data_IF_197038313266
#
_entry.id   IF_197038313266
#
_cell.length_a   1.000
_cell.length_b   1.000
_cell.length_c   1.000
_cell.angle_alpha   90.00
_cell.angle_beta   90.00
_cell.angle_gamma   90.00
#
_symmetry.space_group_name_H-M   'P 1'
#
loop_
_entity.id
_entity.type
_entity.pdbx_description
1 polymer ?
#
# COMPACT_ATOMS: atom_id res chain seq x y z
N UNK A 1 -9.16 -26.98 -44.36
CA UNK A 1 -9.50 -26.97 -42.64
C UNK A 1 -10.97 -26.19 -42.16
N UNK A 2 -11.59 -26.58 -41.65
CA UNK A 2 -12.78 -26.40 -40.69
C UNK A 2 -12.99 -24.76 -40.69
N UNK A 3 -14.18 -24.05 -40.95
CA UNK A 3 -14.05 -22.93 -40.44
C UNK A 3 -14.00 -22.51 -39.03
N UNK A 4 -13.77 -23.32 -37.86
CA UNK A 4 -13.89 -23.74 -36.60
C UNK A 4 -12.17 -23.31 -36.27
N UNK A 5 -11.60 -24.09 -37.09
CA UNK A 5 -10.03 -23.74 -36.84
C UNK A 5 -9.31 -22.80 -37.09
N UNK A 6 -10.04 -21.86 -38.52
CA UNK A 6 -9.67 -21.00 -39.11
C UNK A 6 -9.91 -19.60 -37.83
N UNK A 7 -11.33 -19.78 -37.36
CA UNK A 7 -11.23 -19.25 -36.39
C UNK A 7 -10.36 -18.77 -34.87
N UNK A 8 -9.99 -20.58 -34.68
CA UNK A 8 -9.23 -20.48 -33.47
C UNK A 8 -7.68 -19.95 -34.17
N UNK A 9 -6.82 -19.81 -34.86
CA UNK A 9 -5.86 -19.29 -35.01
C UNK A 9 -6.19 -17.77 -34.87
N UNK A 10 -7.23 -17.32 -35.91
CA UNK A 10 -7.16 -15.98 -36.03
C UNK A 10 -7.21 -15.59 -34.16
N UNK A 11 -8.21 -16.27 -33.48
CA UNK A 11 -8.05 -15.57 -32.37
C UNK A 11 -6.79 -15.81 -31.47
N UNK A 12 -6.19 -16.64 -31.49
CA UNK A 12 -4.77 -16.73 -31.22
C UNK A 12 -3.72 -15.66 -31.71
N UNK A 13 -4.01 -15.40 -32.72
CA UNK A 13 -2.72 -14.56 -33.66
C UNK A 13 -3.41 -12.91 -33.09
N UNK A 14 -5.07 -12.37 -32.39
CA UNK A 14 -5.10 -11.74 -32.03
C UNK A 14 -4.69 -11.09 -30.70
N UNK A 15 -4.45 -12.54 -29.67
CA UNK A 15 -3.83 -12.35 -28.15
C UNK A 15 -2.56 -12.27 -28.32
N UNK A 16 -2.00 -12.90 -29.07
CA UNK A 16 -0.72 -12.85 -29.24
C UNK A 16 -0.27 -11.55 -29.12
N UNK A 17 -0.60 -10.79 -30.77
CA UNK A 17 -0.39 -9.41 -30.82
C UNK A 17 -0.65 -8.40 -29.92
N UNK A 18 -2.08 -8.78 -28.82
CA UNK A 18 -2.43 -7.58 -27.94
C UNK A 18 -1.19 -7.50 -26.62
N UNK A 19 -0.62 -9.00 -26.80
CA UNK A 19 0.12 -9.42 -25.42
C UNK A 19 1.48 -8.68 -25.80
N UNK A 20 1.96 -8.53 -26.83
CA UNK A 20 3.27 -7.87 -27.51
C UNK A 20 3.21 -6.91 -27.52
N UNK A 21 1.90 -5.61 -27.48
CA UNK A 21 1.38 -4.58 -27.18
C UNK A 21 1.49 -3.87 -25.86
N UNK A 22 1.05 -4.80 -24.96
CA UNK A 22 1.10 -4.51 -23.69
C UNK A 22 2.42 -4.81 -22.87
N UNK A 23 3.26 -5.22 -23.15
CA UNK A 23 4.76 -5.98 -22.76
C UNK A 23 5.08 -4.21 -23.84
N UNK A 24 5.09 -3.55 -24.81
CA UNK A 24 5.92 -2.99 -25.13
C UNK A 24 5.97 -1.24 -24.75
N UNK A 25 4.45 -1.10 -24.18
CA UNK A 25 4.03 -0.01 -23.27
C UNK A 25 4.75 -0.08 -21.75
N UNK A 26 4.62 -1.54 -21.28
CA UNK A 26 5.25 -1.87 -19.84
C UNK A 26 6.66 -1.24 -19.79
N UNK A 27 7.58 -1.47 -21.42
CA UNK A 27 8.96 -1.43 -21.18
C UNK A 27 9.61 -0.01 -21.40
N UNK A 28 8.54 0.69 -22.33
CA UNK A 28 8.85 2.64 -22.06
C UNK A 28 8.63 3.13 -21.21
N UNK A 29 8.13 3.07 -20.37
CA UNK A 29 7.58 3.47 -18.68
C UNK A 29 8.91 3.17 -17.88
N UNK A 30 9.66 2.50 -18.10
CA UNK A 30 10.63 2.19 -17.31
C UNK A 30 12.26 2.38 -17.61
N UNK A 31 12.36 3.18 -18.54
CA UNK A 31 13.82 3.93 -19.35
C UNK A 31 13.60 5.52 -19.51
N UNK A 32 12.72 6.03 -18.20
CA UNK A 32 11.93 7.43 -18.17
C UNK A 32 12.68 8.35 -16.69
N UNK A 33 13.62 7.06 -15.90
CA UNK A 33 13.75 8.20 -14.44
C UNK A 33 15.43 8.24 -14.48
N UNK A 34 16.17 9.35 -15.61
CA UNK A 34 17.60 9.56 -15.12
C UNK A 34 17.20 11.21 -15.86
N UNK A 35 17.37 11.57 -14.36
CA UNK A 35 18.00 13.13 -14.39
C UNK A 35 17.03 14.28 -14.22
N UNK A 36 17.17 14.68 -12.68
CA UNK A 36 16.70 15.79 -12.56
C UNK A 36 17.83 16.46 -11.71
N UNK A 37 18.53 17.83 -11.91
CA UNK A 37 19.01 18.05 -11.64
C UNK A 37 19.21 19.81 -12.69
N UNK A 38 18.48 20.51 -12.04
CA UNK A 38 19.11 21.96 -12.22
C UNK A 38 17.93 23.10 -11.94
N UNK A 39 18.27 24.14 -11.14
CA UNK A 39 17.53 24.92 -10.43
C UNK A 39 17.51 26.49 -11.80
N UNK A 40 16.76 27.63 -11.96
CA UNK A 40 16.85 28.47 -12.28
C UNK A 40 15.48 29.54 -12.95
N UNK A 41 14.84 30.11 -12.20
CA UNK A 41 14.01 31.33 -12.26
C UNK A 41 14.11 31.93 -13.71
N UNK A 42 12.54 32.37 -13.99
CA UNK A 42 12.36 33.61 -14.14
C UNK A 42 11.30 33.35 -15.96
N UNK A 43 10.18 33.93 -16.02
CA UNK A 43 9.48 34.90 -16.65
C UNK A 43 8.87 34.51 -17.39
N UNK A 44 7.29 34.59 -17.32
CA UNK A 44 6.30 35.11 -17.78
C UNK A 44 6.01 34.20 -19.20
N UNK A 45 5.15 33.41 -19.72
CA UNK A 45 3.93 34.22 -20.76
C UNK A 45 3.25 33.17 -20.79
N UNK A 46 1.70 33.70 -21.14
CA UNK A 46 0.64 33.30 -21.49
C UNK A 46 0.58 32.54 -23.22
N UNK A 47 0.76 31.16 -23.29
CA UNK A 47 0.39 30.60 -24.84
C UNK A 47 -0.24 29.42 -25.12
N UNK A 48 -1.17 29.32 -25.05
CA UNK A 48 -1.84 28.29 -25.84
C UNK A 48 -2.22 26.61 -24.65
N UNK A 49 -2.86 26.07 -24.03
CA UNK A 49 -3.37 25.09 -23.53
C UNK A 49 -4.03 24.29 -24.59
N UNK A 50 -4.03 24.60 -25.80
CA UNK A 50 -5.63 24.16 -26.45
C UNK A 50 -4.93 22.78 -27.66
N UNK A 51 -4.29 22.53 -27.81
CA UNK A 51 -3.23 21.69 -28.64
C UNK A 51 -3.52 20.08 -28.35
N UNK A 52 -3.25 20.00 -26.94
CA UNK A 52 -2.56 18.63 -26.42
C UNK A 52 -4.20 17.88 -26.24
N UNK A 53 -5.41 18.29 -25.91
CA UNK A 53 -6.57 17.56 -26.21
C UNK A 53 -7.02 17.19 -26.89
N UNK A 54 -6.74 17.93 -28.41
CA UNK A 54 -7.13 16.67 -29.73
C UNK A 54 -6.62 15.88 -29.79
N UNK A 55 -5.15 15.41 -29.88
CA UNK A 55 -4.17 13.83 -29.57
C UNK A 55 -5.44 13.13 -29.36
N UNK A 56 -5.10 12.84 -28.03
CA UNK A 56 -5.80 11.72 -27.05
C UNK A 56 -6.73 11.67 -27.30
N UNK A 57 -7.86 12.74 -28.32
CA UNK A 57 -9.44 11.98 -28.83
C UNK A 57 -9.65 10.93 -30.05
N UNK A 58 -8.53 10.98 -31.20
CA UNK A 58 -8.15 10.21 -31.99
C UNK A 58 -7.74 9.16 -31.66
N UNK A 59 -7.06 9.18 -31.01
CA UNK A 59 -6.64 7.26 -30.51
C UNK A 59 -7.65 6.32 -29.70
N UNK A 60 -8.48 7.03 -29.00
CA UNK A 60 -10.20 6.93 -28.09
C UNK A 60 -10.81 6.10 -29.49
N UNK A 61 -11.15 6.94 -30.40
CA UNK A 61 -12.03 6.97 -31.58
C UNK A 61 -11.25 5.91 -32.18
N UNK A 62 -10.01 5.60 -32.41
CA UNK A 62 -9.47 4.22 -33.07
C UNK A 62 -9.65 3.10 -32.79
N UNK A 63 -9.22 2.98 -31.02
CA UNK A 63 -9.94 1.64 -30.29
C UNK A 63 -10.69 1.54 -30.09
N UNK A 64 -11.71 2.12 -30.21
CA UNK A 64 -12.75 1.74 -29.78
C UNK A 64 -14.24 1.91 -30.92
N UNK A 65 -13.47 1.82 -32.34
CA UNK A 65 -13.98 0.85 -33.25
C UNK A 65 -14.27 -0.18 -33.35
N UNK A 66 -12.89 -0.93 -33.41
CA UNK A 66 -13.00 -2.65 -33.94
C UNK A 66 -14.65 -3.01 -32.43
N UNK A 67 -14.25 -2.21 -31.25
CA UNK A 67 -14.74 -2.84 -30.32
C UNK A 67 -16.84 -2.47 -30.80
N UNK A 68 -17.00 -1.80 -31.28
CA UNK A 68 -18.10 -1.74 -31.86
C UNK A 68 -19.04 -2.53 -33.14
N UNK A 69 -17.58 -2.99 -33.42
CA UNK A 69 -18.13 -3.57 -34.85
C UNK A 69 -18.18 -5.25 -34.04
N UNK A 70 -17.09 -5.59 -33.11
CA UNK A 70 -17.40 -7.06 -32.41
C UNK A 70 -18.88 -7.27 -31.81
N UNK A 71 -19.03 -5.74 -30.86
CA UNK A 71 -20.60 -6.22 -30.18
C UNK A 71 -21.60 -6.59 -31.36
N UNK A 72 -21.59 -6.28 -32.53
CA UNK A 72 -22.41 -6.70 -33.51
C UNK A 72 -22.29 -8.45 -34.41
N UNK A 73 -21.34 -8.92 -34.05
CA UNK A 73 -20.89 -9.97 -34.98
C UNK A 73 -22.02 -10.98 -33.36
N UNK A 74 -21.91 -10.57 -32.73
CA UNK A 74 -22.37 -11.73 -31.37
C UNK A 74 -23.72 -11.27 -30.85
N UNK A 75 -24.79 -10.63 -31.63
CA UNK A 75 -26.02 -10.59 -31.75
C UNK A 75 -26.63 -12.33 -32.09
N UNK A 76 -26.88 -12.96 -31.58
CA UNK A 76 -27.71 -14.21 -31.70
C UNK A 76 -29.25 -13.58 -31.60
N UNK A 77 -29.96 -13.62 -32.87
CA UNK A 77 -30.72 -13.35 -32.57
C UNK A 77 -32.48 -14.24 -31.53
N UNK A 78 -32.41 -14.08 -30.37
CA UNK A 78 -33.03 -15.36 -29.44
C UNK A 78 -33.43 -13.55 -29.02
N UNK A 79 -34.80 -13.52 -28.72
CA UNK A 79 -36.07 -13.38 -28.18
C UNK A 79 -35.89 -12.45 -26.85
N UNK A 80 -34.23 -12.26 -26.05
CA UNK A 80 -34.44 -11.51 -24.63
C UNK A 80 -34.09 -10.22 -25.30
N UNK A 81 -35.36 -9.76 -26.09
CA UNK A 81 -35.09 -7.93 -26.45
C UNK A 81 -34.55 -7.38 -24.68
N UNK A 82 -33.53 -7.12 -23.93
CA UNK A 82 -33.87 -5.86 -23.19
C UNK A 82 -34.00 -4.40 -24.33
N UNK A 83 -35.31 -4.70 -24.05
CA UNK A 83 -36.04 -3.63 -24.05
C UNK A 83 -35.21 -2.10 -23.40
N UNK A 84 -34.48 -1.14 -23.59
CA UNK A 84 -33.91 -0.06 -23.08
C UNK A 84 -35.85 0.57 -22.64
N UNK A 85 -35.82 0.55 -21.07
CA UNK A 85 -37.00 1.15 -20.11
C UNK A 85 -36.36 2.44 -21.27
N UNK A 86 -37.80 3.03 -21.78
CA UNK A 86 -38.16 4.43 -22.05
C UNK A 86 -38.24 5.41 -21.13
N UNK A 87 -37.64 6.75 -21.15
CA UNK A 87 -37.97 7.52 -20.15
C UNK A 87 -39.28 7.50 -19.04
N UNK A 88 -40.22 7.29 -19.82
CA UNK A 88 -41.81 7.14 -19.75
C UNK A 88 -41.99 5.80 -18.93
N UNK A 89 -41.08 4.87 -19.48
CA UNK A 89 -41.23 3.55 -18.29
C UNK A 89 -40.55 3.86 -16.92
N UNK A 90 -39.36 4.52 -17.03
CA UNK A 90 -38.52 4.96 -15.83
C UNK A 90 -39.56 5.73 -15.27
N UNK A 91 -40.25 6.14 -15.81
CA UNK A 91 -41.24 7.38 -14.80
C UNK A 91 -42.43 6.67 -14.11
N UNK A 92 -42.69 5.28 -14.64
CA UNK A 92 -43.38 4.17 -13.70
C UNK A 92 -43.07 3.28 -12.74
N UNK A 93 -41.60 3.72 -12.76
CA UNK A 93 -40.88 3.29 -12.15
C UNK A 93 -40.18 4.15 -10.95
N UNK A 94 -41.19 5.27 -10.46
CA UNK A 94 -40.67 6.16 -9.64
C UNK A 94 -40.39 5.34 -8.65
N UNK A 95 -39.21 5.55 -8.36
CA UNK A 95 -38.16 4.86 -7.04
C UNK A 95 -39.69 4.72 -6.00
N UNK A 96 -39.86 3.64 -5.12
CA UNK A 96 -40.16 4.17 -3.69
C UNK A 96 -39.67 4.54 -3.10
N UNK A 97 -39.27 5.90 -3.01
CA UNK A 97 -38.00 6.52 -2.48
C UNK A 97 -37.67 5.87 -1.24
N UNK A 98 -36.22 5.33 -1.59
CA UNK A 98 -35.49 4.84 -0.46
C UNK A 98 -35.40 5.83 0.32
N UNK A 99 -36.37 6.59 0.94
CA UNK A 99 -36.72 7.74 2.13
C UNK A 99 -34.98 7.49 2.76
N UNK A 100 -34.18 7.74 2.54
CA UNK A 100 -33.17 7.87 3.78
C UNK A 100 -33.44 7.56 4.73
N UNK A 101 -33.63 6.43 5.50
CA UNK A 101 -34.36 6.77 6.90
C UNK A 101 -33.16 7.56 7.71
N UNK A 102 -34.25 8.67 8.27
CA UNK A 102 -33.90 10.26 8.92
C UNK A 102 -33.42 9.57 10.40
N UNK A 103 -32.12 8.98 10.58
CA UNK A 103 -32.26 8.05 11.75
C UNK A 103 -32.60 8.95 13.25
N UNK A 104 -32.93 10.12 12.94
CA UNK A 104 -33.47 11.33 13.82
C UNK A 104 -35.37 10.73 14.09
N UNK A 105 -35.51 9.85 13.25
CA UNK A 105 -37.30 9.14 13.56
C UNK A 105 -37.24 7.99 13.67
N UNK A 106 -36.38 6.93 13.90
CA UNK A 106 -36.01 5.54 13.95
C UNK A 106 -36.50 5.51 15.87
N UNK A 107 -37.24 4.77 16.06
CA UNK A 107 -37.72 4.53 17.47
C UNK A 107 -36.52 3.77 18.26
N UNK A 108 -36.35 4.64 19.84
CA UNK A 108 -35.07 4.30 20.55
C UNK A 108 -34.88 2.91 21.05
N UNK A 109 -36.04 2.03 20.80
CA UNK A 109 -35.84 0.17 20.70
C UNK A 109 -35.26 -0.13 19.74
N UNK A 110 -36.09 0.29 17.96
CA UNK A 110 -34.90 -0.29 17.03
C UNK A 110 -33.67 0.20 17.07
N UNK A 111 -33.51 1.79 17.12
CA UNK A 111 -31.64 1.70 17.16
C UNK A 111 -31.09 0.87 18.44
N UNK A 112 -31.37 0.96 19.17
CA UNK A 112 -30.23 -0.35 20.08
C UNK A 112 -30.49 -1.32 19.96
N UNK A 113 -31.59 -2.37 19.11
CA UNK A 113 -31.53 -3.12 18.56
C UNK A 113 -30.48 -3.24 17.30
N UNK A 114 -30.67 -2.62 16.55
CA UNK A 114 -29.78 -1.98 15.45
C UNK A 114 -28.17 -2.07 15.79
N UNK A 115 -28.23 -1.78 16.58
CA UNK A 115 -26.69 -0.84 17.27
C UNK A 115 -25.87 -2.17 18.05
N UNK A 116 -26.95 -3.13 19.11
CA UNK A 116 -26.84 -4.09 19.52
C UNK A 116 -26.24 -5.26 18.42
N UNK A 117 -26.85 -5.39 17.27
CA UNK A 117 -26.70 -6.35 16.21
C UNK A 117 -25.35 -6.07 15.77
N UNK A 118 -25.23 -4.79 15.15
CA UNK A 118 -23.63 -4.34 14.25
C UNK A 118 -22.57 -4.73 15.94
N UNK A 119 -22.74 -4.44 17.13
CA UNK A 119 -21.81 -5.13 17.80
C UNK A 119 -21.29 -6.52 17.65
N UNK A 120 -22.25 -7.76 17.93
CA UNK A 120 -22.47 -8.95 17.20
C UNK A 120 -21.42 -9.47 16.06
N UNK A 121 -22.11 -8.71 14.91
CA UNK A 121 -21.41 -8.88 13.31
C UNK A 121 -20.08 -8.16 13.73
N UNK A 122 -19.99 -7.23 14.15
CA UNK A 122 -18.18 -6.80 14.81
C UNK A 122 -17.34 -7.80 15.26
N UNK A 123 -17.86 -8.37 16.03
CA UNK A 123 -17.31 -9.32 17.16
C UNK A 123 -17.15 -10.82 16.30
N UNK A 124 -18.14 -10.86 15.13
CA UNK A 124 -17.78 -12.38 14.66
C UNK A 124 -16.94 -12.00 13.39
N UNK A 125 -17.14 -10.36 12.79
CA UNK A 125 -16.04 -10.27 11.73
C UNK A 125 -14.48 -10.32 12.47
N UNK A 126 -14.52 -9.80 13.65
CA UNK A 126 -12.99 -10.27 14.50
C UNK A 126 -12.48 -11.34 14.39
N UNK A 127 -13.28 -12.39 14.48
CA UNK A 127 -13.28 -13.32 14.76
C UNK A 127 -12.46 -14.02 13.59
N UNK A 128 -13.40 -14.30 12.65
CA UNK A 128 -12.90 -14.52 10.71
C UNK A 128 -11.54 -13.86 10.79
N UNK A 129 -11.40 -12.73 10.87
CA UNK A 129 -10.27 -11.97 10.72
C UNK A 129 -9.02 -12.54 11.60
N UNK A 130 -8.64 -13.00 12.67
CA UNK A 130 -8.10 -13.48 13.64
C UNK A 130 -7.87 -14.92 13.06
N UNK A 131 -9.05 -15.67 12.03
CA UNK A 131 -8.53 -16.95 11.52
C UNK A 131 -7.88 -17.20 10.50
N UNK A 132 -7.65 -15.35 9.41
CA UNK A 132 -7.84 -15.46 8.15
C UNK A 132 -8.74 -15.63 7.29
N UNK A 133 -9.90 -15.89 7.78
CA UNK A 133 -11.20 -16.19 6.88
C UNK A 133 -11.39 -14.72 6.19
N UNK A 134 -10.85 -14.22 5.30
CA UNK A 134 -10.97 -13.10 4.98
C UNK A 134 -12.21 -12.36 4.37
N UNK A 135 -12.76 -13.38 3.55
CA UNK A 135 -14.56 -12.81 3.24
C UNK A 135 -15.51 -13.14 3.69
N UNK A 136 -15.50 -13.98 5.16
CA UNK A 136 -16.63 -13.82 6.08
C UNK A 136 -16.43 -12.99 7.31
N UNK A 137 -15.06 -12.98 6.74
CA UNK A 137 -14.47 -11.44 8.25
C UNK A 137 -15.22 -9.89 7.18
N UNK A 138 -14.86 -9.90 6.10
CA UNK A 138 -15.58 -8.53 4.99
C UNK A 138 -16.72 -8.56 5.03
N UNK A 139 -17.66 -9.97 5.21
CA UNK A 139 -18.82 -9.66 5.05
C UNK A 139 -19.79 -9.83 6.46
N UNK A 140 -19.09 -10.31 7.61
CA UNK A 140 -19.66 -9.45 9.04
C UNK A 140 -19.45 -7.76 9.09
N UNK A 141 -17.90 -7.79 8.84
CA UNK A 141 -17.84 -6.36 9.06
C UNK A 141 -18.18 -5.34 8.46
N UNK A 142 -18.76 -6.05 7.04
CA UNK A 142 -19.60 -5.04 6.25
C UNK A 142 -20.75 -5.12 6.41
N UNK A 143 -21.70 -5.79 7.18
CA UNK A 143 -23.29 -6.02 7.85
C UNK A 143 -23.30 -4.75 8.96
N UNK A 144 -21.79 -5.42 9.66
CA UNK A 144 -22.13 -4.29 11.05
C UNK A 144 -21.55 -2.97 10.78
N UNK A 145 -20.91 -2.33 9.43
CA UNK A 145 -21.31 -1.01 9.36
C UNK A 145 -22.01 -0.50 8.37
N UNK A 146 -22.89 -1.15 7.93
CA UNK A 146 -24.14 -1.23 7.23
C UNK A 146 -25.11 -0.59 8.72
N UNK A 147 -25.26 -1.77 9.61
CA UNK A 147 -25.95 -1.14 10.91
C UNK A 147 -25.55 -0.24 11.71
N UNK A 148 -24.67 0.12 11.55
CA UNK A 148 -23.96 1.18 12.74
C UNK A 148 -22.84 2.16 11.41
N UNK A 149 -22.78 3.10 10.38
CA UNK A 149 -21.71 3.72 10.27
C UNK A 149 -21.20 4.48 10.87
N UNK A 150 -21.50 4.59 12.12
CA UNK A 150 -20.52 5.14 12.71
C UNK A 150 -19.89 4.52 13.73
N UNK A 151 -19.38 3.01 13.50
CA UNK A 151 -19.21 1.95 14.32
C UNK A 151 -17.36 2.35 13.07
N UNK A 152 -16.81 3.04 13.93
CA UNK A 152 -15.16 3.08 13.47
C UNK A 152 -14.71 2.08 13.34
N UNK A 153 -14.48 1.29 14.55
CA UNK A 153 -14.18 0.00 14.18
C UNK A 153 -14.39 -1.09 13.59
N UNK A 154 -15.79 -1.10 13.15
CA UNK A 154 -15.78 -1.92 11.76
C UNK A 154 -14.90 -1.82 10.26
N UNK A 155 -15.31 0.03 9.63
CA UNK A 155 -14.21 0.01 8.93
C UNK A 155 -12.66 0.22 9.34
N UNK A 156 -12.72 0.43 10.57
CA UNK A 156 -10.84 0.25 10.80
C UNK A 156 -10.45 -1.46 10.17
N UNK A 157 -11.47 -2.13 10.98
CA UNK A 157 -11.04 -3.57 10.52
C UNK A 157 -11.55 -3.79 8.94
N UNK A 158 -12.60 -3.10 8.40
CA UNK A 158 -12.98 -3.52 6.97
C UNK A 158 -11.59 -3.52 5.97
N UNK A 159 -10.53 -2.21 6.62
CA UNK A 159 -9.28 -2.11 5.64
C UNK A 159 -8.65 -2.99 6.38
N UNK A 160 -8.34 -3.70 7.53
CA UNK A 160 -7.21 -4.39 7.48
C UNK A 160 -7.75 -5.68 6.47
N UNK A 161 -8.94 -6.03 6.89
CA UNK A 161 -9.72 -6.90 5.63
C UNK A 161 -8.99 -7.19 4.39
N UNK A 162 -9.17 -5.87 3.89
CA UNK A 162 -8.80 -5.72 2.55
C UNK A 162 -7.67 -5.39 2.11
N UNK A 163 -6.66 -4.70 3.06
CA UNK A 163 -5.42 -5.02 2.65
C UNK A 163 -4.65 -6.59 3.09
N UNK A 164 -5.60 -7.03 3.87
CA UNK A 164 -5.11 -8.48 3.54
C UNK A 164 -5.27 -9.70 2.37
N UNK A 165 -5.93 -9.05 1.62
CA UNK A 165 -6.58 -9.36 0.33
C UNK A 165 -5.59 -8.22 -0.60
N UNK A 166 -4.91 -7.89 -0.48
CA UNK A 166 -4.20 -6.51 -1.27
C UNK A 166 -5.06 -5.78 -2.25
N UNK A 167 -6.60 -5.65 -1.78
CA UNK A 167 -7.27 -4.87 -2.48
C UNK A 167 -7.15 -3.02 -2.16
N UNK A 168 -6.04 -2.53 -2.18
CA UNK A 168 -5.77 -1.54 -1.70
C UNK A 168 -6.62 -0.38 -1.72
N UNK A 169 -7.30 -0.04 -3.00
CA UNK A 169 -8.37 1.21 -3.12
C UNK A 169 -9.55 0.80 -1.85
N UNK A 170 -9.81 -0.61 -1.52
CA UNK A 170 -11.31 -0.67 -0.62
C UNK A 170 -10.41 -0.65 0.54
N UNK A 171 -9.23 -0.80 0.72
CA UNK A 171 -8.74 -0.79 2.32
C UNK A 171 -8.41 0.48 2.45
N UNK A 172 -7.59 1.73 2.14
CA UNK A 172 -7.68 3.16 1.50
C UNK A 172 -9.11 3.28 2.20
N UNK A 173 -10.41 3.45 1.50
CA UNK A 173 -11.56 4.05 1.93
C UNK A 173 -12.20 3.55 2.91
N UNK A 174 -12.08 2.18 3.23
CA UNK A 174 -11.95 1.98 4.56
C UNK A 174 -11.68 2.68 5.73
N UNK A 175 -10.39 3.09 6.06
CA UNK A 175 -9.64 3.39 6.82
C UNK A 175 -10.13 4.71 6.93
N UNK A 176 -10.54 5.59 5.77
CA UNK A 176 -10.73 6.83 5.50
C UNK A 176 -12.14 6.97 5.76
N UNK A 177 -12.97 6.25 5.82
CA UNK A 177 -14.67 6.49 6.71
C UNK A 177 -14.14 5.89 8.10
N UNK A 178 -13.35 5.27 8.77
CA UNK A 178 -13.18 5.25 10.03
C UNK A 178 -12.58 6.44 10.48
N UNK A 179 -11.54 7.02 10.44
CA UNK A 179 -10.70 8.50 10.32
C UNK A 179 -11.90 9.54 10.14
N UNK A 180 -12.90 9.43 9.65
CA UNK A 180 -13.62 10.30 9.65
C UNK A 180 -15.06 10.19 10.79
N UNK A 181 -14.94 8.90 11.15
CA UNK A 181 -15.93 8.90 12.33
C UNK A 181 -14.33 9.24 13.67
N UNK A 182 -13.75 8.44 13.59
CA UNK A 182 -12.83 8.70 14.75
C UNK A 182 -11.37 9.43 14.59
N UNK A 183 -11.50 10.75 14.24
CA UNK A 183 -10.25 11.37 13.90
C UNK A 183 -9.15 11.08 14.76
N UNK A 184 -8.73 11.17 15.86
CA UNK A 184 -7.60 11.04 17.07
C UNK A 184 -7.56 9.77 16.94
N UNK A 185 -7.93 8.62 16.31
CA UNK A 185 -7.71 7.01 16.81
C UNK A 185 -6.59 6.68 15.98
N UNK A 186 -5.23 6.79 17.18
CA UNK A 186 -4.10 6.99 16.64
C UNK A 186 -3.60 5.27 15.92
N UNK A 187 -4.47 4.63 16.05
CA UNK A 187 -4.64 2.92 15.52
C UNK A 187 -5.18 3.26 14.04
N UNK A 188 -5.83 3.62 13.91
CA UNK A 188 -6.50 3.80 12.47
C UNK A 188 -5.82 4.73 11.48
N UNK A 189 -5.75 5.48 11.93
CA UNK A 189 -4.13 6.64 11.55
C UNK A 189 -3.19 5.79 10.76
N UNK A 190 -2.40 4.77 12.04
CA UNK A 190 -1.50 4.13 11.52
C UNK A 190 -1.67 3.19 10.33
N UNK A 191 -2.68 2.29 10.52
CA UNK A 191 -3.35 1.60 9.54
C UNK A 191 -3.66 2.00 8.79
N UNK A 192 -4.09 3.36 8.21
CA UNK A 192 -3.84 4.45 6.79
C UNK A 192 -2.90 4.70 6.27
N UNK A 193 -2.09 4.93 7.15
CA UNK A 193 -0.60 5.38 7.11
C UNK A 193 0.32 4.00 6.22
N UNK A 194 0.14 2.80 7.08
CA UNK A 194 1.21 2.43 6.37
C UNK A 194 0.59 1.30 5.42
N UNK A 195 -1.21 1.34 5.34
CA UNK A 195 -2.00 1.00 3.52
C UNK A 195 -1.17 1.89 2.25
N UNK A 196 -1.24 3.18 2.89
CA UNK A 196 -0.72 4.21 2.29
C UNK A 196 0.85 4.23 1.88
N UNK A 197 1.74 3.56 2.85
CA UNK A 197 2.86 3.65 2.72
C UNK A 197 3.27 2.20 1.37
N UNK A 198 2.42 1.27 1.30
CA UNK A 198 2.11 0.28 0.80
C UNK A 198 2.02 0.50 -0.45
N UNK A 199 1.02 1.40 -1.02
CA UNK A 199 0.57 1.88 -2.40
C UNK A 199 1.43 2.67 -2.62
N UNK A 200 2.67 3.05 -2.27
CA UNK A 200 3.65 3.65 -2.99
C UNK A 200 3.22 5.55 -2.71
N UNK A 201 2.36 5.84 -1.90
CA UNK A 201 1.33 6.88 -1.23
C UNK A 201 2.55 8.23 -0.34
N UNK A 202 3.72 7.86 -0.27
CA UNK A 202 5.05 7.86 0.61
C UNK A 202 4.55 9.38 1.60
N UNK A 203 4.02 10.65 0.67
CA UNK A 203 3.82 11.71 1.55
C UNK A 203 2.54 11.76 2.09
N UNK A 204 1.34 11.11 1.56
CA UNK A 204 0.23 11.01 2.56
C UNK A 204 0.64 10.15 3.78
N UNK A 205 1.10 9.23 3.70
CA UNK A 205 1.19 7.95 4.61
C UNK A 205 2.16 8.93 5.57
N UNK A 206 3.14 9.50 5.22
CA UNK A 206 3.96 10.72 6.55
C UNK A 206 2.93 11.31 6.92
N UNK A 207 2.66 11.78 6.33
CA UNK A 207 1.10 12.63 7.20
C UNK A 207 0.39 12.20 8.24
N UNK A 208 -0.54 11.22 8.03
CA UNK A 208 -1.15 10.51 8.65
C UNK A 208 -0.22 9.91 9.67
N UNK A 209 0.87 8.82 9.76
CA UNK A 209 1.45 8.72 10.42
C UNK A 209 1.99 9.32 11.41
N UNK A 210 2.94 10.86 11.10
CA UNK A 210 2.90 11.72 11.96
C UNK A 210 1.61 12.25 12.83
N UNK A 211 0.42 11.97 12.27
CA UNK A 211 -0.41 12.27 13.19
C UNK A 211 -0.57 11.01 14.13
N UNK A 212 -0.75 9.91 14.01
CA UNK A 212 -0.86 9.16 14.72
C UNK A 212 0.26 8.99 16.44
N UNK A 213 1.81 9.25 15.95
CA UNK A 213 2.69 9.76 16.44
C UNK A 213 2.57 10.63 17.48
N UNK A 214 1.98 11.50 16.89
CA UNK A 214 1.10 12.59 18.09
C UNK A 214 0.53 12.09 18.90
N UNK A 215 -0.17 11.33 18.31
CA UNK A 215 -1.25 10.94 19.11
C UNK A 215 -0.90 9.68 20.45
N UNK A 216 -0.10 9.02 19.65
CA UNK A 216 0.54 7.85 20.70
C UNK A 216 1.68 8.03 20.23
N UNK A 217 2.60 8.63 21.30
CA UNK A 217 4.25 9.26 20.82
C UNK A 217 5.05 8.25 21.02
N UNK A 218 4.76 7.01 22.08
CA UNK A 218 5.80 5.97 22.68
C UNK A 218 4.93 4.37 21.94
N UNK A 219 4.41 4.44 20.84
CA UNK A 219 4.18 3.62 20.42
C UNK A 219 5.35 3.19 18.79
N UNK A 220 5.89 2.26 19.20
CA UNK A 220 6.86 1.40 18.49
C UNK A 220 6.77 1.03 16.95
N UNK A 221 5.67 0.85 16.79
CA UNK A 221 5.17 0.58 15.02
C UNK A 221 4.59 1.66 14.64
N UNK A 222 3.88 2.66 15.52
CA UNK A 222 3.69 3.96 14.75
C UNK A 222 5.14 4.71 14.26
N UNK A 223 6.21 4.60 14.92
CA UNK A 223 7.30 5.51 15.44
C UNK A 223 7.71 4.37 13.78
N UNK A 224 7.89 3.02 13.83
CA UNK A 224 9.00 2.42 12.99
C UNK A 224 7.93 2.52 11.60
N UNK A 225 6.81 2.99 11.52
CA UNK A 225 6.17 2.89 10.16
C UNK A 225 6.55 4.15 9.69
N UNK A 226 6.63 5.21 10.47
CA UNK A 226 6.87 6.68 10.07
C UNK A 226 8.00 6.97 9.48
N UNK A 227 9.22 6.02 10.05
CA UNK A 227 10.47 5.75 9.71
C UNK A 227 10.80 5.53 8.51
N UNK A 228 9.95 3.99 8.29
CA UNK A 228 9.94 3.82 6.91
C UNK A 228 9.90 4.24 5.71
N UNK A 229 8.64 5.33 6.29
CA UNK A 229 7.89 6.16 5.32
C UNK A 229 8.55 7.25 4.88
N UNK A 230 9.30 7.66 5.94
CA UNK A 230 10.21 9.13 5.55
C UNK A 230 11.48 8.39 5.08
N UNK A 231 12.16 6.95 5.00
CA UNK A 231 13.27 6.60 3.98
C UNK A 231 12.84 6.50 2.84
N UNK A 232 11.33 6.06 2.40
CA UNK A 232 11.25 6.37 1.12
C UNK A 232 10.71 7.98 0.49
N UNK A 233 11.00 8.38 0.95
CA UNK A 233 11.28 9.97 0.58
C UNK A 233 12.70 10.52 0.73
N UNK A 234 13.52 9.70 0.93
CA UNK A 234 15.28 10.10 1.17
C UNK A 234 15.00 11.08 2.34
N UNK A 235 14.66 10.88 2.83
CA UNK A 235 14.70 11.91 4.51
C UNK A 235 15.15 10.67 5.69
N UNK A 236 16.35 10.41 5.49
CA UNK A 236 17.31 9.33 6.30
C UNK A 236 17.20 9.55 7.76
N UNK A 237 17.77 10.41 7.72
CA UNK A 237 18.27 11.37 9.63
C UNK A 237 16.66 11.61 10.01
N UNK A 238 15.98 11.96 9.30
CA UNK A 238 14.74 12.00 10.34
C UNK A 238 13.55 10.71 10.67
N UNK A 239 13.93 9.72 9.20
CA UNK A 239 13.76 8.32 9.73
C UNK A 239 14.72 7.71 11.29
N UNK A 240 15.91 7.96 11.19
CA UNK A 240 16.53 7.79 12.49
C UNK A 240 16.16 8.21 13.82
N UNK A 241 15.67 9.52 13.44
CA UNK A 241 14.98 9.97 15.26
C UNK A 241 14.43 9.33 15.41
N UNK A 242 12.95 8.33 14.40
CA UNK A 242 11.96 7.61 14.94
C UNK A 242 12.43 6.83 15.33
N UNK A 243 13.39 5.85 14.73
CA UNK A 243 13.51 4.35 14.79
C UNK A 243 14.06 4.23 15.87
N UNK A 244 15.31 5.02 16.61
CA UNK A 244 15.53 5.37 17.64
C UNK A 244 15.13 5.59 18.98
N UNK A 245 13.83 6.49 18.35
CA UNK A 245 12.63 6.56 19.97
C UNK A 245 12.02 5.77 20.16
N UNK A 246 11.95 4.34 18.63
CA UNK A 246 11.16 3.68 19.44
C UNK A 246 11.28 2.41 19.77
N UNK A 247 13.10 1.97 19.37
CA UNK A 247 14.20 1.30 20.12
C UNK A 247 14.91 1.18 20.28
N UNK A 248 15.77 2.62 20.66
CA UNK A 248 16.60 3.27 20.83
C UNK A 248 17.92 3.34 20.04
N UNK A 249 19.06 4.04 20.14
CA UNK A 249 20.23 4.64 19.14
C UNK A 249 20.34 3.51 18.46
N UNK A 250 20.85 2.29 18.79
CA UNK A 250 20.97 1.48 18.40
C UNK A 250 20.21 0.29 17.38
N UNK A 251 19.20 0.41 17.55
CA UNK A 251 18.18 -0.07 16.53
C UNK A 251 18.25 0.58 15.73
N UNK A 252 17.81 2.43 15.84
CA UNK A 252 17.83 3.20 15.29
C UNK A 252 18.77 3.46 13.77
N UNK A 253 20.24 2.96 14.39
CA UNK A 253 21.43 3.11 13.73
C UNK A 253 20.97 1.91 12.38
N UNK A 254 20.62 0.91 12.81
CA UNK A 254 20.72 -0.33 11.95
C UNK A 254 19.81 -0.08 10.89
N UNK A 255 18.35 -0.09 11.47
CA UNK A 255 17.00 0.06 10.64
C UNK A 255 17.31 1.06 9.54
N UNK A 256 18.18 2.38 9.96
CA UNK A 256 18.48 3.41 9.15
C UNK A 256 19.32 2.70 7.79
N UNK A 257 20.27 2.02 8.34
CA UNK A 257 21.77 1.68 7.77
C UNK A 257 21.11 0.48 6.41
N UNK A 258 20.31 -0.16 7.42
CA UNK A 258 19.55 -1.38 6.32
C UNK A 258 18.72 -0.33 5.47
N UNK A 259 18.13 0.52 5.49
CA UNK A 259 17.04 0.86 4.31
C UNK A 259 18.03 2.14 3.37
N UNK A 260 18.74 2.51 3.39
CA UNK A 260 19.92 3.15 2.92
C UNK A 260 20.82 1.84 2.02
N UNK A 261 21.20 0.92 2.80
CA UNK A 261 21.52 -0.04 1.80
C UNK A 261 20.65 -0.76 0.69
N UNK A 262 18.97 -0.78 1.22
CA UNK A 262 18.32 -1.21 0.11
C UNK A 262 18.17 -0.15 -1.14
N UNK A 263 18.68 1.24 -0.73
CA UNK A 263 18.50 2.27 -2.15
C UNK A 263 19.71 2.28 -2.28
N UNK A 264 20.76 1.87 -2.32
CA UNK A 264 22.04 1.51 -3.06
C UNK A 264 23.41 2.50 -2.38
N UNK A 265 23.16 3.21 -1.27
CA UNK A 265 23.76 4.22 -0.33
C UNK A 265 24.41 3.58 0.20
N UNK A 266 25.47 2.94 -0.20
CA UNK A 266 26.19 2.08 0.47
C UNK A 266 27.32 3.00 1.17
N UNK A 267 27.86 4.14 1.15
CA UNK A 267 28.62 4.39 1.91
C UNK A 267 27.70 5.71 3.10
N UNK A 268 26.80 5.73 2.56
CA UNK A 268 25.87 6.43 4.13
C UNK A 268 25.35 4.86 4.87
N UNK A 269 25.00 4.16 4.26
CA UNK A 269 24.89 2.45 5.53
C UNK A 269 25.91 2.52 6.37
N UNK A 270 27.65 2.59 5.83
CA UNK A 270 28.24 2.48 6.20
C UNK A 270 28.40 3.29 7.61
N UNK A 271 28.09 4.89 7.71
CA UNK A 271 28.33 5.55 8.38
C UNK A 271 27.25 4.97 9.84
N UNK A 272 25.88 4.70 9.11
CA UNK A 272 25.44 4.06 10.10
C UNK A 272 25.18 2.51 11.42
N UNK A 273 26.23 1.88 10.32
CA UNK A 273 26.23 0.73 10.61
C UNK A 273 27.80 1.19 11.61
N UNK A 274 28.59 2.09 11.24
CA UNK A 274 30.02 2.15 12.41
C UNK A 274 29.23 3.08 13.37
N UNK A 275 27.72 3.90 13.29
CA UNK A 275 27.23 4.55 14.53
C UNK A 275 27.24 3.35 15.47
N UNK A 276 26.17 2.39 15.01
CA UNK A 276 25.82 1.25 15.81
C UNK A 276 26.64 0.45 16.02
N UNK A 277 27.66 0.46 15.65
CA UNK A 277 29.21 -0.85 16.22
C UNK A 277 29.94 0.24 17.29
N UNK A 278 29.80 1.76 17.18
CA UNK A 278 30.40 1.93 17.91
C UNK A 278 29.69 2.21 19.72
N UNK A 279 28.44 2.01 19.31
CA UNK A 279 27.35 1.65 20.57
C UNK A 279 27.56 0.57 20.74
N UNK A 280 27.44 -0.65 20.10
CA UNK A 280 27.64 -1.89 20.30
C UNK A 280 28.72 -2.50 19.76
N UNK A 281 30.31 -2.79 20.30
CA UNK A 281 31.33 -3.10 19.17
C UNK A 281 30.80 -4.69 19.15
N UNK A 282 30.18 -5.17 19.57
CA UNK A 282 29.41 -7.02 19.43
C UNK A 282 28.58 -6.73 18.67
N UNK A 283 28.00 -6.17 17.84
CA UNK A 283 26.88 -6.26 17.08
C UNK A 283 27.23 -7.24 15.82
N UNK A 284 26.58 -8.27 15.68
CA UNK A 284 27.22 -9.12 15.07
C UNK A 284 26.25 -8.85 13.59
N UNK A 285 25.13 -7.65 13.71
CA UNK A 285 24.58 -7.22 12.57
C UNK A 285 25.54 -5.99 11.99
N UNK A 286 26.13 -5.64 12.34
CA UNK A 286 26.79 -4.63 12.14
C UNK A 286 28.27 -4.82 11.90
N UNK A 287 28.99 -5.23 12.27
CA UNK A 287 30.35 -6.02 11.89
C UNK A 287 30.04 -6.99 10.72
N UNK A 288 28.90 -7.87 10.40
CA UNK A 288 28.35 -8.78 9.33
C UNK A 288 28.71 -7.44 7.95
N UNK A 289 27.28 -6.99 8.10
CA UNK A 289 26.80 -5.78 7.37
C UNK A 289 28.22 -4.93 7.04
N UNK A 290 28.84 -4.38 7.64
CA UNK A 290 29.93 -3.53 7.83
C UNK A 290 31.34 -4.68 7.05
N UNK A 291 31.49 -5.67 7.13
CA UNK A 291 32.05 -6.08 6.30
C UNK A 291 31.52 -6.70 4.79
N UNK A 292 30.92 -7.31 4.32
CA UNK A 292 30.18 -6.84 3.23
C UNK A 292 30.02 -5.46 2.14
N UNK A 293 29.75 -4.32 3.08
CA UNK A 293 29.47 -3.67 2.57
C UNK A 293 31.05 -2.53 1.80
N UNK A 294 32.14 -2.96 2.96
CA UNK A 294 33.44 -2.48 2.63
C UNK A 294 33.72 -3.39 1.82
N UNK A 295 33.73 -5.06 1.66
CA UNK A 295 34.36 -5.83 0.18
C UNK A 295 33.67 -4.98 -0.92
N UNK A 296 32.29 -4.26 -1.02
CA UNK A 296 31.40 -3.98 -2.33
C UNK A 296 32.12 -2.95 -2.54
N UNK A 297 32.75 -1.77 -1.64
CA UNK A 297 33.20 -0.62 -2.00
C UNK A 297 34.50 -0.27 -2.04
N UNK A 298 35.23 -1.52 -2.05
CA UNK A 298 36.84 -1.68 -2.44
C UNK A 298 37.55 -1.29 -0.97
N UNK A 299 36.91 -1.44 0.09
CA UNK A 299 37.75 -1.27 1.36
C UNK A 299 37.88 -2.34 1.82
N UNK A 300 39.11 -2.94 1.68
CA UNK A 300 39.39 -4.50 1.57
C UNK A 300 39.86 -4.80 3.38
N UNK A 301 40.83 -3.78 3.75
CA UNK A 301 41.44 -3.98 4.88
C UNK A 301 40.33 -3.46 5.93
N UNK A 302 39.43 -2.49 5.87
CA UNK A 302 38.08 -2.79 6.87
C UNK A 302 37.15 -4.00 6.57
N UNK A 303 37.18 -4.03 5.49
CA UNK A 303 36.06 -5.77 5.72
C UNK A 303 36.97 -6.97 6.58
N UNK A 304 38.38 -6.79 6.15
CA UNK A 304 38.83 -8.02 6.99
C UNK A 304 38.96 -7.95 8.45
N UNK A 305 39.07 -6.28 9.10
CA UNK A 305 39.15 -6.41 10.50
C UNK A 305 37.32 -6.56 10.51
N UNK A 306 36.46 -6.30 10.47
CA UNK A 306 35.05 -6.69 10.39
C UNK A 306 34.92 -7.64 10.86
N UNK A 307 35.71 -8.46 9.37
CA UNK A 307 35.66 -10.18 9.60
C UNK A 307 36.02 -10.75 10.67
N UNK A 308 37.45 -10.67 10.95
CA UNK A 308 38.24 -10.88 12.07
C UNK A 308 37.43 -10.47 13.54
N UNK A 309 36.85 -9.10 13.65
CA UNK A 309 35.40 -8.79 14.62
C UNK A 309 34.77 -10.20 14.98
N UNK A 310 34.13 -10.20 14.16
CA UNK A 310 33.31 -10.87 13.76
C UNK A 310 33.40 -12.88 14.39
N UNK A 311 35.04 -12.85 14.04
CA UNK A 311 35.05 -14.06 14.27
C UNK A 311 35.57 -14.35 15.81
N UNK A 312 36.07 -13.24 16.37
CA UNK A 312 36.78 -13.05 17.44
C UNK A 312 35.19 -13.37 18.43
N UNK A 313 34.33 -13.01 18.03
CA UNK A 313 32.58 -12.99 18.70
C UNK A 313 32.29 -14.57 19.21
N UNK A 314 32.45 -15.25 17.91
CA UNK A 314 32.24 -16.54 17.73
C UNK A 314 32.75 -17.25 18.22
N UNK A 315 34.28 -17.15 18.66
CA UNK A 315 34.77 -18.26 19.22
C UNK A 315 34.85 -18.35 20.73
N UNK A 316 34.71 -17.05 21.22
CA UNK A 316 34.18 -16.22 22.60
C UNK A 316 33.27 -16.48 22.78
N UNK A 317 31.80 -16.66 22.19
CA UNK A 317 30.39 -17.56 22.24
C UNK A 317 30.41 -18.81 22.76
N UNK A 318 31.30 -19.54 21.46
CA UNK A 318 31.39 -21.15 21.90
C UNK A 318 32.22 -21.52 23.26
N UNK A 319 32.98 -20.94 23.70
CA UNK A 319 33.87 -20.87 25.02
C UNK A 319 33.05 -21.20 26.26
N UNK A 320 32.47 -19.89 26.15
CA UNK A 320 31.24 -19.48 27.10
C UNK A 320 30.23 -20.45 27.20
N UNK A 321 29.66 -21.03 26.22
CA UNK A 321 28.90 -22.47 26.55
C UNK A 321 29.28 -23.81 26.28
N UNK A 322 30.45 -23.95 26.52
CA UNK A 322 31.00 -25.23 26.54
C UNK A 322 31.19 -25.64 27.99
N UNK A 323 31.72 -23.94 28.73
CA UNK A 323 32.07 -23.67 30.07
C UNK A 323 31.00 -25.00 31.08
N UNK A 324 29.96 -23.81 30.73
CA UNK A 324 28.33 -24.08 31.06
C UNK A 324 27.49 -25.35 31.05
N UNK A 325 27.98 -26.00 30.48
CA UNK A 325 27.23 -27.56 30.33
C UNK A 325 28.28 -28.75 31.45
N UNK A 326 29.73 -28.43 31.80
CA UNK A 326 29.96 -29.30 33.14
C UNK A 326 29.45 -29.47 34.20
#
# INVERSE_FOLDING_TARGET
MSKRRLLAILIALIVTVAASAMWSASTIERDGDSDANAIEDSGSSAGNANEHQKSGNKVVKILAAPFKAFGRLFRHKDDNKLERMTEKDAEKFQSVGVSRVDDSRTPEPMKLARANSAKEHLANGRSYLLNGQLNEAISELSTAASLDPKLAEAHNLLGVAYDKKGLSDRSKESYERAVKVEPEDAQTLNNLGFSLYQSGNYRAAVDRLKRAAKLAPTDERILNNLGLALCRLGRFEDAYKHFARAAGPLTGNLNTARMLERFGRDDDAIKYYEDARRIDPASTMALRRLADLYKRTGRLEQSQTAGNSLAGIAVSGGAAGAAAGR
#
